data_IF_027168358940
#
_entry.id   IF_027168358940
#
_cell.length_a   1.000
_cell.length_b   1.000
_cell.length_c   1.000
_cell.angle_alpha   90.00
_cell.angle_beta   90.00
_cell.angle_gamma   90.00
#
_symmetry.space_group_name_H-M   'P 1'
#
loop_
_entity.id
_entity.type
_entity.pdbx_description
1 polymer ?
#
# COMPACT_ATOMS: atom_id res chain seq x y z
N UNK A 1 16.67 13.56 -26.10
CA UNK A 1 16.11 13.76 -25.44
C UNK A 1 16.19 12.74 -23.92
N UNK A 2 16.77 13.62 -22.95
CA UNK A 2 17.00 12.59 -21.61
C UNK A 2 15.89 13.38 -20.80
N UNK A 3 14.68 12.14 -20.39
CA UNK A 3 13.38 12.79 -20.00
C UNK A 3 13.32 12.56 -18.34
N UNK A 4 13.87 13.66 -17.39
CA UNK A 4 14.14 13.28 -16.18
C UNK A 4 12.86 12.68 -15.70
N UNK A 5 13.30 11.17 -14.75
CA UNK A 5 12.64 10.75 -14.07
C UNK A 5 13.00 11.85 -12.73
N UNK A 6 11.63 12.61 -12.07
CA UNK A 6 11.72 13.69 -10.96
C UNK A 6 11.54 11.79 -9.99
N UNK A 7 12.77 11.72 -9.69
CA UNK A 7 12.61 10.67 -8.37
C UNK A 7 11.84 11.84 -7.78
N UNK A 8 10.82 10.88 -7.17
CA UNK A 8 10.20 11.56 -5.67
C UNK A 8 10.80 11.43 -4.93
N UNK A 9 11.53 12.47 -3.86
CA UNK A 9 12.51 13.00 -2.96
C UNK A 9 11.39 12.74 -1.92
N UNK A 10 11.68 11.48 -0.76
CA UNK A 10 10.52 11.29 0.29
C UNK A 10 11.29 12.74 0.92
N UNK A 11 9.58 13.77 1.33
CA UNK A 11 10.39 14.67 2.37
C UNK A 11 11.15 14.12 3.67
N UNK A 12 11.94 15.41 3.45
CA UNK A 12 13.11 14.63 4.99
C UNK A 12 12.34 14.99 5.78
N UNK A 13 11.61 13.68 6.79
CA UNK A 13 10.61 13.35 7.70
C UNK A 13 11.87 14.01 8.79
N UNK A 14 11.86 15.47 9.14
CA UNK A 14 12.32 16.13 10.57
C UNK A 14 10.97 16.13 11.45
N UNK A 15 10.63 15.43 11.89
CA UNK A 15 9.51 14.98 12.96
C UNK A 15 9.94 15.56 14.37
N UNK A 16 9.45 16.51 14.79
CA UNK A 16 9.18 17.14 16.27
C UNK A 16 9.29 15.51 17.27
N UNK A 17 9.97 15.83 18.39
CA UNK A 17 9.92 14.41 19.36
C UNK A 17 8.35 13.85 19.45
N UNK A 18 7.52 15.47 19.95
CA UNK A 18 6.34 14.76 20.28
C UNK A 18 5.21 14.53 19.36
N UNK A 19 5.59 14.44 17.68
CA UNK A 19 4.64 13.99 17.16
C UNK A 19 5.43 12.48 16.78
N UNK A 20 6.71 12.16 17.27
CA UNK A 20 6.96 10.89 17.05
C UNK A 20 6.49 9.97 18.02
N UNK A 21 6.26 10.19 19.31
CA UNK A 21 5.51 9.98 20.43
C UNK A 21 4.21 9.30 20.04
N UNK A 22 3.63 10.40 19.61
CA UNK A 22 1.60 10.48 19.19
C UNK A 22 2.11 8.84 18.02
N UNK A 23 2.43 9.01 16.60
CA UNK A 23 3.16 8.29 15.95
C UNK A 23 2.97 6.78 17.02
N UNK A 24 3.96 6.49 17.46
CA UNK A 24 4.16 5.29 18.46
C UNK A 24 2.80 4.76 19.20
N UNK A 25 2.49 5.51 19.76
CA UNK A 25 1.13 5.08 20.75
C UNK A 25 -0.02 4.84 19.77
N UNK A 26 0.01 5.60 17.89
CA UNK A 26 -0.61 4.87 17.42
C UNK A 26 -0.90 3.43 16.61
N UNK A 27 0.38 2.70 17.02
CA UNK A 27 0.73 1.53 16.66
C UNK A 27 0.90 0.49 17.35
N UNK A 28 -0.88 0.74 16.90
CA UNK A 28 -1.61 -0.56 18.72
C UNK A 28 -1.62 -2.05 17.82
N UNK A 29 -1.50 -2.04 17.31
CA UNK A 29 -1.50 -3.30 16.08
C UNK A 29 -0.27 -4.16 15.93
N UNK A 30 0.03 -5.42 15.82
CA UNK A 30 0.86 -5.58 14.66
C UNK A 30 1.49 -5.50 13.31
N UNK A 31 0.03 -5.29 12.55
CA UNK A 31 -0.12 -4.80 11.00
C UNK A 31 0.19 -3.14 11.13
N UNK A 32 -0.29 -2.71 11.98
CA UNK A 32 0.31 -1.09 11.99
C UNK A 32 1.56 -0.84 12.08
N UNK A 33 2.06 -1.59 13.16
CA UNK A 33 3.50 -1.38 13.57
C UNK A 33 4.11 -2.34 12.30
N UNK A 34 4.06 -3.14 11.46
CA UNK A 34 4.80 -3.64 10.59
C UNK A 34 4.54 -2.41 9.20
N UNK A 35 3.65 -2.24 8.92
CA UNK A 35 3.38 -1.22 7.81
C UNK A 35 5.08 0.26 8.41
N UNK A 36 4.47 0.71 9.47
CA UNK A 36 5.46 1.75 10.15
C UNK A 36 6.43 1.61 9.81
N UNK A 37 7.09 0.29 9.92
CA UNK A 37 8.36 -0.59 10.21
C UNK A 37 8.53 -0.79 8.58
N UNK A 38 7.71 -1.06 7.79
CA UNK A 38 8.29 -0.97 6.40
C UNK A 38 8.56 0.39 5.76
N UNK A 39 7.53 1.28 5.70
CA UNK A 39 7.77 2.85 5.05
C UNK A 39 9.06 3.58 5.98
N UNK A 40 9.60 3.15 7.18
CA UNK A 40 10.56 4.23 7.87
C UNK A 40 11.76 3.35 7.05
N UNK A 41 11.59 1.98 7.20
CA UNK A 41 13.39 1.38 6.22
C UNK A 41 13.30 2.24 4.79
N UNK A 42 12.23 1.71 4.25
CA UNK A 42 11.76 2.67 3.26
C UNK A 42 12.65 3.85 2.63
N UNK A 43 11.90 4.87 3.54
CA UNK A 43 12.67 5.73 3.55
C UNK A 43 14.20 6.03 3.47
N UNK A 44 14.27 5.13 5.28
CA UNK A 44 15.62 6.00 5.18
C UNK A 44 16.56 5.06 4.06
N UNK A 45 16.16 4.27 3.04
CA UNK A 45 16.72 3.48 2.18
C UNK A 45 17.01 4.15 0.94
N UNK A 46 15.97 5.04 0.43
CA UNK A 46 16.17 6.03 -0.12
C UNK A 46 17.34 7.37 0.23
N UNK A 47 17.32 7.73 1.21
CA UNK A 47 18.22 8.17 1.31
C UNK A 47 19.82 8.11 1.30
N UNK A 48 20.65 9.03 0.76
CA UNK A 48 22.10 8.56 0.87
C UNK A 48 22.74 7.85 1.78
N UNK A 49 23.22 6.99 1.64
CA UNK A 49 24.14 5.81 2.71
C UNK A 49 25.20 6.80 3.29
N UNK A 50 25.40 7.19 4.57
CA UNK A 50 26.02 8.35 4.92
C UNK A 50 27.43 7.29 5.42
N UNK A 51 26.93 6.24 6.26
CA UNK A 51 27.72 5.32 7.32
C UNK A 51 27.15 3.82 7.09
N UNK A 52 27.75 3.13 7.54
CA UNK A 52 27.37 1.79 7.77
C UNK A 52 26.46 1.33 8.45
N UNK A 53 26.02 2.34 9.71
CA UNK A 53 25.33 1.67 10.76
C UNK A 53 23.53 2.19 10.33
N UNK A 54 23.24 2.87 9.03
CA UNK A 54 22.66 3.99 8.51
C UNK A 54 20.81 3.70 8.86
N UNK A 55 20.35 2.17 9.12
CA UNK A 55 19.43 1.73 9.16
C UNK A 55 19.19 1.30 10.81
N UNK A 56 19.96 1.15 11.90
CA UNK A 56 19.90 0.59 12.79
C UNK A 56 19.90 1.88 14.18
N UNK A 57 20.66 3.33 13.57
CA UNK A 57 20.24 4.34 14.06
C UNK A 57 18.82 4.56 14.40
N UNK A 58 17.34 4.38 13.51
CA UNK A 58 15.98 4.57 13.36
C UNK A 58 15.86 4.07 14.70
N UNK A 59 16.29 2.99 15.19
CA UNK A 59 15.90 3.03 17.12
C UNK A 59 16.16 3.90 18.15
N UNK A 60 17.37 4.86 17.69
CA UNK A 60 16.96 5.57 18.12
C UNK A 60 16.26 7.57 18.14
N UNK A 61 16.63 7.27 16.81
CA UNK A 61 15.49 8.48 16.14
C UNK A 61 14.14 8.10 16.37
N UNK A 62 13.36 7.31 16.60
CA UNK A 62 12.17 6.83 17.11
C UNK A 62 11.81 6.77 18.27
N UNK A 63 12.79 5.85 18.59
CA UNK A 63 12.07 5.45 19.71
C UNK A 63 12.81 5.77 21.01
N UNK A 64 13.90 6.86 20.76
CA UNK A 64 15.30 7.27 21.84
C UNK A 64 15.85 6.25 22.51
N UNK A 65 16.13 4.95 21.82
CA UNK A 65 16.77 3.88 22.60
C UNK A 65 18.29 3.29 21.88
N UNK A 66 19.05 2.54 22.97
CA UNK A 66 20.17 2.23 22.88
C UNK A 66 21.51 3.14 22.93
N UNK A 67 22.43 2.84 23.07
CA UNK A 67 23.34 3.57 24.12
C UNK A 67 24.74 3.53 23.22
N UNK A 68 24.63 1.71 22.58
CA UNK A 68 25.77 1.38 21.56
C UNK A 68 25.15 0.66 20.72
N UNK A 69 26.44 -0.14 19.44
CA UNK A 69 26.17 -0.47 18.26
C UNK A 69 25.10 -2.02 18.49
N UNK A 70 25.25 -2.72 19.34
CA UNK A 70 24.33 -3.93 19.55
C UNK A 70 23.48 -3.31 20.37
N UNK A 71 22.82 -2.78 21.07
CA UNK A 71 21.74 -2.18 21.41
C UNK A 71 20.73 -1.52 20.54
N UNK A 72 21.37 -0.71 19.55
CA UNK A 72 20.95 0.03 18.77
C UNK A 72 20.38 -1.26 17.44
N UNK A 73 20.86 -2.40 17.43
CA UNK A 73 20.76 -3.67 16.52
C UNK A 73 19.73 -4.01 16.46
N UNK A 74 19.77 -4.70 18.10
CA UNK A 74 18.66 -5.00 18.85
C UNK A 74 17.54 -4.59 18.46
N UNK A 75 17.42 -3.38 19.04
CA UNK A 75 15.92 -2.16 19.33
C UNK A 75 15.80 -2.07 17.30
N UNK A 76 16.23 -2.01 16.55
CA UNK A 76 16.29 -1.70 15.33
C UNK A 76 15.45 -3.22 14.78
N UNK A 77 16.42 -4.33 15.28
CA UNK A 77 15.33 -5.58 14.88
C UNK A 77 13.64 -5.80 15.73
N UNK A 78 13.95 -5.48 17.15
CA UNK A 78 12.71 -5.38 17.51
C UNK A 78 11.19 -4.24 17.18
N UNK A 79 11.73 -3.22 16.95
CA UNK A 79 10.63 -2.45 16.33
C UNK A 79 10.59 -2.61 15.19
N UNK A 80 11.45 -2.62 13.75
CA UNK A 80 11.55 -2.44 12.55
C UNK A 80 11.52 -3.97 12.16
N UNK A 81 12.98 -4.40 11.82
CA UNK A 81 13.03 -5.65 11.14
C UNK A 81 12.38 -6.75 11.45
N UNK A 82 11.59 -7.46 12.85
CA UNK A 82 10.87 -8.20 12.86
C UNK A 82 9.54 -8.04 12.18
N UNK A 83 8.69 -6.92 12.94
CA UNK A 83 7.73 -6.41 12.84
C UNK A 83 7.16 -6.41 11.07
N UNK A 84 8.16 -5.76 10.52
CA UNK A 84 7.88 -5.76 9.12
C UNK A 84 8.11 -7.45 8.90
N UNK A 85 9.18 -8.00 9.19
CA UNK A 85 9.03 -9.32 8.63
C UNK A 85 8.23 -10.18 8.73
N UNK A 86 7.28 -9.92 9.97
CA UNK A 86 5.78 -10.60 10.87
C UNK A 86 4.97 -10.23 9.51
N UNK A 87 4.54 -8.96 9.14
CA UNK A 87 3.39 -8.69 8.05
C UNK A 87 3.93 -8.95 6.92
N UNK A 88 5.01 -9.06 6.77
CA UNK A 88 5.27 -9.63 5.17
C UNK A 88 5.31 -11.24 5.16
N UNK A 89 5.42 -11.87 6.00
CA UNK A 89 5.47 -13.35 6.58
C UNK A 89 3.60 -13.86 6.67
N UNK A 90 3.24 -12.64 6.95
CA UNK A 90 1.37 -13.13 7.44
C UNK A 90 0.98 -12.86 6.03
N UNK A 91 1.14 -11.61 5.08
CA UNK A 91 1.23 -11.43 3.88
C UNK A 91 1.33 -12.64 2.65
N UNK A 92 2.51 -13.08 2.58
CA UNK A 92 2.94 -14.20 1.82
C UNK A 92 2.00 -15.30 2.56
N UNK A 93 2.02 -15.75 3.78
CA UNK A 93 1.04 -17.12 3.93
C UNK A 93 -0.40 -16.47 3.39
N UNK A 94 -1.17 -15.66 3.57
CA UNK A 94 -2.54 -15.50 3.50
C UNK A 94 -2.56 -15.29 1.45
N UNK A 95 -1.45 -14.93 1.11
CA UNK A 95 -0.92 -15.23 -0.05
C UNK A 95 -0.83 -16.21 -0.75
N UNK A 96 -0.70 -17.29 -0.10
CA UNK A 96 -0.22 -18.88 -0.57
C UNK A 96 -1.62 -19.38 -0.30
N UNK A 97 -2.34 -19.71 -1.37
CA UNK A 97 -3.21 -20.46 -2.26
C UNK A 97 -3.98 -21.32 -1.85
N UNK A 98 -5.30 -21.32 -0.84
CA UNK A 98 -5.71 -23.06 -0.23
C UNK A 98 -6.89 -23.62 -1.83
N UNK A 99 -6.75 -23.05 -2.45
CA UNK A 99 -6.41 -23.76 -3.99
C UNK A 99 -6.54 -22.63 -5.31
N UNK A 100 -6.73 -23.63 -6.36
CA UNK A 100 -6.61 -22.76 -7.59
C UNK A 100 -7.57 -21.98 -7.65
N UNK A 101 -9.06 -22.82 -7.22
CA UNK A 101 -10.29 -22.20 -7.12
C UNK A 101 -10.33 -20.73 -6.78
N UNK A 102 -9.39 -20.47 -5.77
CA UNK A 102 -9.27 -18.86 -5.11
C UNK A 102 -9.19 -17.83 -6.55
N UNK A 103 -8.45 -18.29 -7.57
CA UNK A 103 -7.87 -17.41 -8.76
C UNK A 103 -9.54 -17.45 -9.60
N UNK A 104 -9.39 -16.80 -10.69
CA UNK A 104 -10.22 -16.37 -11.39
C UNK A 104 -9.69 -17.50 -12.95
N UNK A 105 -11.06 -18.27 -13.02
CA UNK A 105 -10.55 -19.14 -14.08
C UNK A 105 -10.59 -17.78 -15.41
N UNK A 106 -10.52 -18.90 -16.23
CA UNK A 106 -10.23 -18.09 -17.99
C UNK A 106 -11.36 -16.97 -18.19
N UNK A 107 -12.70 -18.04 -17.91
CA UNK A 107 -14.27 -17.23 -17.97
C UNK A 107 -14.46 -15.99 -17.28
N UNK A 108 -14.31 -16.72 -15.91
CA UNK A 108 -13.93 -15.47 -14.92
C UNK A 108 -13.29 -14.31 -15.21
N UNK A 109 -11.69 -14.13 -15.56
CA UNK A 109 -11.54 -13.21 -16.02
C UNK A 109 -12.05 -12.31 -16.96
N UNK A 110 -12.62 -13.17 -18.29
CA UNK A 110 -13.32 -12.66 -19.26
C UNK A 110 -14.04 -11.69 -18.86
N UNK A 111 -14.48 -12.23 -17.57
CA UNK A 111 -16.40 -11.72 -17.29
C UNK A 111 -15.75 -10.51 -16.25
N UNK A 112 -14.54 -10.38 -15.74
CA UNK A 112 -13.78 -8.95 -15.02
C UNK A 112 -13.43 -8.31 -15.79
N UNK A 113 -12.87 -8.37 -16.92
CA UNK A 113 -12.17 -7.32 -18.54
C UNK A 113 -13.23 -7.11 -18.40
N UNK A 114 -14.92 -7.49 -19.03
CA UNK A 114 -15.88 -6.51 -19.43
C UNK A 114 -16.50 -5.64 -18.54
N UNK A 115 -16.14 -6.18 -17.04
CA UNK A 115 -17.03 -4.99 -16.04
C UNK A 115 -16.07 -4.23 -15.91
N UNK A 116 -14.50 -4.14 -16.04
CA UNK A 116 -13.86 -2.93 -15.86
C UNK A 116 -13.71 -2.66 -17.26
N UNK A 117 -14.36 -2.92 -18.43
CA UNK A 117 -14.43 -1.71 -19.67
C UNK A 117 -16.18 -0.80 -19.70
N UNK A 118 -16.89 -1.55 -18.93
CA UNK A 118 -18.45 -1.08 -18.57
C UNK A 118 -17.96 0.15 -17.89
N UNK A 119 -17.30 -0.14 -16.17
CA UNK A 119 -17.11 0.72 -15.36
C UNK A 119 -15.97 2.16 -16.06
N UNK A 120 -15.13 1.72 -17.50
CA UNK A 120 -14.61 2.49 -18.00
C UNK A 120 -15.39 3.55 -18.79
N UNK A 121 -16.33 3.04 -19.22
CA UNK A 121 -17.21 4.04 -20.03
C UNK A 121 -18.24 4.49 -19.54
N UNK A 122 -18.44 4.08 -18.33
CA UNK A 122 -19.58 5.05 -17.14
C UNK A 122 -18.61 6.06 -16.60
N UNK A 123 -17.50 5.80 -16.34
CA UNK A 123 -16.19 6.79 -16.07
C UNK A 123 -16.42 8.07 -17.03
N UNK A 124 -16.04 7.56 -17.57
CA UNK A 124 -15.77 8.39 -19.30
C UNK A 124 -16.93 9.76 -19.65
N UNK A 125 -18.59 8.75 -19.31
CA UNK A 125 -19.55 9.40 -19.25
C UNK A 125 -19.81 10.11 -18.54
N UNK A 126 -19.15 10.51 -17.09
CA UNK A 126 -19.19 11.01 -15.97
C UNK A 126 -18.26 12.26 -15.63
N UNK A 127 -17.47 12.48 -17.13
CA UNK A 127 -16.33 13.46 -17.20
C UNK A 127 -15.02 12.61 -16.73
N UNK A 128 -14.85 11.76 -15.92
CA UNK A 128 -13.74 10.99 -15.40
C UNK A 128 -12.70 10.80 -16.83
N UNK A 129 -12.42 11.37 -17.36
CA UNK A 129 -11.26 11.47 -18.57
C UNK A 129 -10.10 11.34 -18.59
N UNK A 130 -9.60 11.46 -17.38
CA UNK A 130 -7.79 11.48 -16.62
C UNK A 130 -7.18 10.05 -17.37
N UNK A 131 -5.83 10.49 -17.70
CA UNK A 131 -5.11 9.02 -18.58
C UNK A 131 -5.05 7.97 -16.95
N UNK A 132 -4.79 8.44 -15.76
CA UNK A 132 -4.69 7.90 -14.62
C UNK A 132 -5.59 6.93 -14.25
N UNK A 133 -7.32 6.77 -14.80
CA UNK A 133 -7.87 6.06 -14.82
C UNK A 133 -7.70 4.84 -15.40
N UNK A 134 -7.31 5.17 -16.97
CA UNK A 134 -7.68 3.79 -17.67
C UNK A 134 -6.07 3.34 -17.32
N UNK A 135 -5.31 3.77 -16.67
CA UNK A 135 -4.09 3.21 -16.83
C UNK A 135 -4.33 2.10 -15.03
N UNK A 136 -5.10 2.52 -14.18
CA UNK A 136 -5.42 2.08 -13.49
C UNK A 136 -6.75 0.48 -13.37
N UNK A 137 -7.18 1.12 -14.19
CA UNK A 137 -8.28 -0.32 -14.46
C UNK A 137 -7.56 -1.44 -16.05
N UNK A 138 -6.68 -0.95 -16.48
CA UNK A 138 -5.70 -1.79 -17.44
C UNK A 138 -5.01 -2.44 -16.05
N UNK A 139 -4.31 -2.17 -15.15
CA UNK A 139 -3.41 -2.95 -14.55
C UNK A 139 -4.44 -3.26 -13.52
N UNK A 140 -5.61 -3.33 -13.34
CA UNK A 140 -6.38 -4.13 -12.54
C UNK A 140 -7.22 -5.64 -13.56
N UNK A 141 -6.80 -5.25 -14.40
CA UNK A 141 -7.09 -6.39 -15.28
C UNK A 141 -5.50 -7.59 -15.66
N UNK A 142 -4.48 -6.87 -15.15
CA UNK A 142 -3.36 -7.90 -15.85
C UNK A 142 -3.28 -8.34 -14.36
N UNK A 143 -3.94 -7.60 -13.12
CA UNK A 143 -4.47 -8.47 -11.71
C UNK A 143 -5.23 -9.77 -11.40
N UNK A 144 -6.10 -9.43 -12.49
CA UNK A 144 -6.68 -10.71 -12.44
C UNK A 144 -5.75 -12.44 -12.50
N UNK A 145 -5.21 -12.11 -13.47
CA UNK A 145 -4.08 -13.12 -13.74
C UNK A 145 -3.44 -13.43 -12.76
N UNK A 146 -2.63 -12.73 -11.60
CA UNK A 146 -1.69 -12.24 -10.25
C UNK A 146 -2.20 -12.72 -9.06
N UNK A 147 -3.08 -12.49 -8.98
CA UNK A 147 -4.23 -12.12 -7.63
C UNK A 147 -4.94 -13.27 -7.14
N UNK A 148 -5.64 -13.76 -6.40
CA UNK A 148 -6.66 -14.44 -6.13
C UNK A 148 -7.13 -13.76 -5.70
N UNK A 149 -8.92 -13.89 -5.62
CA UNK A 149 -10.26 -13.00 -5.36
C UNK A 149 -10.43 -12.00 -4.47
N UNK A 150 -9.86 -12.62 -3.33
CA UNK A 150 -10.05 -11.91 -2.57
C UNK A 150 -8.77 -10.64 -2.34
N UNK A 151 -7.30 -11.05 -2.76
CA UNK A 151 -6.88 -10.03 -2.64
C UNK A 151 -6.83 -8.99 -3.87
N UNK A 152 -7.24 -9.37 -4.87
CA UNK A 152 -8.08 -8.19 -5.96
C UNK A 152 -8.81 -7.28 -5.66
N UNK A 153 -9.76 -7.94 -4.49
CA UNK A 153 -11.11 -6.96 -4.25
C UNK A 153 -10.24 -6.07 -3.17
N UNK A 154 -9.27 -6.40 -2.33
CA UNK A 154 -8.80 -5.42 -1.52
C UNK A 154 -7.74 -4.57 -2.12
N UNK A 155 -7.25 -4.73 -3.27
CA UNK A 155 -6.48 -4.01 -4.21
C UNK A 155 -7.22 -2.94 -4.94
N UNK A 156 -8.78 -3.40 -5.56
CA UNK A 156 -9.62 -2.54 -5.97
C UNK A 156 -10.05 -1.47 -4.71
N UNK A 157 -10.37 -1.54 -3.56
CA UNK A 157 -10.76 -1.06 -2.60
C UNK A 157 -9.67 0.19 -2.17
N UNK A 158 -8.11 -0.44 -2.15
CA UNK A 158 -7.27 0.66 -2.29
C UNK A 158 -6.97 1.63 -3.20
N UNK A 159 -6.87 1.39 -4.08
CA UNK A 159 -6.91 2.19 -5.72
C UNK A 159 -8.17 3.03 -5.56
N UNK A 160 -9.35 2.67 -5.62
CA UNK A 160 -10.47 3.93 -5.51
C UNK A 160 -10.35 4.38 -4.71
N UNK A 161 -10.00 3.74 -3.03
CA UNK A 161 -10.24 4.68 -2.46
C UNK A 161 -8.91 6.01 -2.75
N UNK A 162 -7.75 5.44 -3.04
CA UNK A 162 -6.49 6.35 -3.13
C UNK A 162 -7.11 7.80 -4.45
N UNK A 163 -7.87 6.78 -5.19
CA UNK A 163 -8.45 7.89 -6.53
C UNK A 163 -9.45 8.85 -5.78
N UNK A 164 -10.12 8.47 -4.86
CA UNK A 164 -11.30 9.61 -4.57
C UNK A 164 -10.48 10.59 -3.29
N UNK A 165 -9.22 10.05 -2.18
CA UNK A 165 -8.93 11.01 -1.41
C UNK A 165 -7.81 11.95 -2.49
N UNK A 166 -7.39 11.30 -3.63
CA UNK A 166 -6.86 12.19 -4.76
C UNK A 166 -7.57 13.22 -5.29
N UNK A 167 -8.84 13.47 -4.97
CA UNK A 167 -9.86 14.10 -5.82
C UNK A 167 -10.10 13.89 -7.32
N UNK A 168 -9.59 12.48 -7.93
CA UNK A 168 -9.81 12.07 -9.23
C UNK A 168 -11.39 11.36 -9.54
N UNK A 169 -11.32 11.07 -8.48
CA UNK A 169 -12.79 10.51 -8.37
C UNK A 169 -13.90 11.22 -7.13
N UNK A 170 -15.24 11.58 -7.56
CA UNK A 170 -15.97 11.50 -6.13
C UNK A 170 -15.90 10.10 -5.67
N UNK A 171 -16.26 10.48 -4.19
CA UNK A 171 -16.21 9.82 -2.95
C UNK A 171 -17.62 8.79 -3.51
N UNK A 172 -18.65 9.21 -4.19
CA UNK A 172 -19.74 8.67 -4.57
C UNK A 172 -19.15 7.59 -5.71
N UNK A 173 -18.62 7.98 -6.57
CA UNK A 173 -18.22 7.21 -7.94
C UNK A 173 -17.20 5.67 -8.00
N UNK A 174 -16.57 6.56 -6.62
CA UNK A 174 -15.50 5.49 -6.25
C UNK A 174 -15.71 4.21 -5.19
N UNK A 175 -16.61 4.34 -4.16
CA UNK A 175 -17.65 3.50 -3.77
C UNK A 175 -18.85 3.09 -4.83
N UNK A 176 -19.08 3.50 -5.83
CA UNK A 176 -19.72 2.37 -6.55
C UNK A 176 -19.24 1.71 -7.44
N UNK A 177 -17.92 2.03 -7.89
CA UNK A 177 -16.91 1.54 -8.30
C UNK A 177 -16.53 0.09 -8.08
N UNK A 178 -16.52 0.26 -6.54
CA UNK A 178 -15.72 -0.92 -5.73
C UNK A 178 -16.87 -2.36 -6.00
N UNK A 179 -18.41 -1.21 -5.73
CA UNK A 179 -19.25 -2.66 -5.19
C UNK A 179 -19.96 -2.94 -6.37
N UNK A 180 -19.71 -2.13 -7.54
CA UNK A 180 -19.66 -2.62 -8.83
C UNK A 180 -18.93 -3.74 -9.47
N UNK A 181 -17.53 -4.15 -9.24
CA UNK A 181 -16.47 -4.77 -9.79
C UNK A 181 -16.55 -6.31 -8.60
N UNK A 182 -16.67 -5.60 -6.78
CA UNK A 182 -16.83 -6.60 -6.12
C UNK A 182 -18.11 -7.23 -5.47
N UNK A 183 -18.85 -6.52 -5.94
CA UNK A 183 -20.32 -7.31 -5.28
C UNK A 183 -20.83 -6.54 -3.93
N UNK A 184 -19.50 -6.22 -3.18
CA UNK A 184 -19.71 -5.89 -1.53
C UNK A 184 -19.30 -4.18 -1.40
N UNK A 185 -20.36 -4.07 -0.65
CA UNK A 185 -20.86 -2.71 -0.32
C UNK A 185 -19.52 -1.92 0.66
N UNK A 186 -18.93 -1.08 0.51
CA UNK A 186 -18.35 -0.37 0.73
C UNK A 186 -18.32 0.96 2.01
N UNK A 187 -18.40 0.19 3.08
CA UNK A 187 -18.61 1.52 4.06
C UNK A 187 -17.49 2.17 4.17
N UNK A 188 -16.90 3.19 3.16
CA UNK A 188 -16.02 3.99 3.07
C UNK A 188 -16.22 5.29 4.47
N UNK A 189 -15.82 4.80 5.56
CA UNK A 189 -15.34 6.13 6.69
C UNK A 189 -16.71 7.17 6.79
N UNK A 190 -17.47 7.11 7.36
CA UNK A 190 -18.31 7.96 8.28
C UNK A 190 -17.59 9.32 8.40
#
# INVERSE_FOLDING_TARGET
FRSAHKKLKPENISHRRSDSEKILQSLFTPDLQGAFAYFTILSKFNDERKFTPHYIKLSRDWYNKGKDYCEYQQNFNTYFLNPFKNLFLWYVHESKTQADSDFFSYEGQTKMFEKLDELEQMLVKQGCGQEIIFKEIEDLKELTKKLNKKNWGEVIKGKFVDMAINGILSKKTAMYAVEFLTGRDLKLLE
#
